data_IF_724869700051
#
_entry.id   IF_724869700051
#
_cell.length_a   1.000
_cell.length_b   1.000
_cell.length_c   1.000
_cell.angle_alpha   90.00
_cell.angle_beta   90.00
_cell.angle_gamma   90.00
#
_symmetry.space_group_name_H-M   'P 1'
#
loop_
_entity.id
_entity.type
_entity.pdbx_description
1 polymer ?
#
# COMPACT_ATOMS: atom_id res chain seq x y z
N UNK A 1 -37.90 13.14 12.24
CA UNK A 1 -37.22 13.14 11.15
C UNK A 1 -36.12 12.14 11.47
N UNK A 2 -36.48 10.90 10.30
CA UNK A 2 -35.94 9.68 10.70
C UNK A 2 -34.81 9.58 9.71
N UNK A 3 -33.40 9.31 10.77
CA UNK A 3 -32.21 9.62 10.36
C UNK A 3 -32.21 8.50 8.79
N UNK A 4 -32.07 8.73 7.23
CA UNK A 4 -31.64 8.49 6.59
C UNK A 4 -30.01 8.45 7.11
N UNK A 5 -30.02 7.13 7.71
CA UNK A 5 -28.14 6.86 7.58
C UNK A 5 -28.25 5.72 6.16
N UNK A 6 -28.02 6.73 5.38
CA UNK A 6 -26.99 5.99 3.72
C UNK A 6 -25.64 5.96 4.44
N UNK A 7 -25.94 4.20 4.32
CA UNK A 7 -24.66 3.58 4.51
C UNK A 7 -24.30 4.14 3.15
N UNK A 8 -23.61 5.16 3.43
CA UNK A 8 -22.28 5.28 2.74
C UNK A 8 -21.18 3.47 1.51
N UNK A 9 -22.25 3.34 0.42
CA UNK A 9 -21.28 2.75 0.17
C UNK A 9 -19.90 2.57 -0.36
N UNK A 10 -18.96 2.76 0.38
CA UNK A 10 -17.43 2.78 0.11
C UNK A 10 -17.35 2.02 -1.25
N UNK A 11 -16.63 1.96 -2.15
CA UNK A 11 -16.07 1.43 -3.57
C UNK A 11 -14.82 1.63 -3.32
N UNK A 12 -13.99 0.79 -3.94
CA UNK A 12 -12.25 1.15 -4.02
C UNK A 12 -12.18 1.45 -5.69
N UNK A 13 -12.10 2.16 -6.27
CA UNK A 13 -12.19 2.81 -7.48
C UNK A 13 -10.86 1.62 -8.28
N UNK A 14 -10.97 1.57 -9.44
CA UNK A 14 -10.41 0.72 -10.34
C UNK A 14 -8.84 1.56 -10.12
N UNK A 15 -7.84 0.88 -10.40
CA UNK A 15 -6.61 1.54 -10.80
C UNK A 15 -5.95 2.69 -11.61
N UNK A 16 -7.15 2.41 -13.04
CA UNK A 16 -7.04 3.58 -13.78
C UNK A 16 -7.97 4.74 -13.50
N UNK A 17 -8.62 4.93 -12.17
CA UNK A 17 -8.88 6.18 -11.58
C UNK A 17 -7.97 7.19 -11.53
N UNK A 18 -8.25 8.44 -11.57
CA UNK A 18 -7.39 9.23 -11.35
C UNK A 18 -6.93 9.43 -10.07
N UNK A 19 -5.91 9.94 -9.79
CA UNK A 19 -4.78 9.42 -8.65
C UNK A 19 -4.11 10.84 -8.59
N UNK A 20 -4.20 11.13 -7.19
CA UNK A 20 -3.10 12.29 -6.51
C UNK A 20 -1.88 11.92 -6.56
N UNK A 21 -1.42 10.91 -5.84
CA UNK A 21 -0.10 10.50 -6.80
C UNK A 21 0.07 8.85 -6.14
N UNK A 22 0.91 8.37 -5.98
CA UNK A 22 1.36 7.14 -6.29
C UNK A 22 2.34 6.99 -4.57
N UNK A 23 2.71 6.14 -4.31
CA UNK A 23 3.72 6.08 -2.88
C UNK A 23 4.18 4.49 -3.27
N UNK A 24 5.66 4.61 -3.01
CA UNK A 24 6.59 3.84 -3.48
C UNK A 24 7.68 3.47 -2.45
N UNK A 25 7.64 2.19 -2.00
CA UNK A 25 8.90 2.06 -0.89
C UNK A 25 9.83 1.90 -1.32
N UNK A 26 11.50 2.26 -0.60
CA UNK A 26 12.22 2.51 -1.42
C UNK A 26 13.26 1.16 -0.75
N UNK A 27 14.44 0.63 -0.77
CA UNK A 27 15.06 -0.74 -0.37
C UNK A 27 16.06 -0.20 0.69
N UNK A 28 16.16 -0.73 1.47
CA UNK A 28 17.12 -0.31 3.14
C UNK A 28 17.59 -1.49 3.27
N UNK A 29 16.81 -2.51 3.55
CA UNK A 29 17.40 -3.23 4.79
C UNK A 29 18.37 -4.55 3.63
N UNK A 30 19.58 -4.53 3.47
CA UNK A 30 20.76 -4.92 2.45
C UNK A 30 20.42 -6.49 2.66
N UNK A 31 20.23 -6.93 3.84
CA UNK A 31 20.09 -8.69 4.09
C UNK A 31 18.96 -9.46 3.28
N UNK A 32 18.16 -8.62 2.94
CA UNK A 32 16.66 -8.95 1.74
C UNK A 32 16.99 -8.95 0.79
N UNK A 33 17.68 -8.13 0.07
CA UNK A 33 18.51 -8.23 -1.24
C UNK A 33 19.43 -8.92 -1.87
N UNK A 34 19.80 -10.30 -0.91
CA UNK A 34 20.84 -10.60 -1.40
C UNK A 34 22.00 -10.04 -2.08
N UNK A 35 22.48 -8.89 -1.54
CA UNK A 35 24.02 -8.50 -1.98
C UNK A 35 23.34 -7.63 -2.97
N UNK A 36 21.91 -7.09 -3.69
CA UNK A 36 21.63 -6.46 -4.95
C UNK A 36 21.08 -4.90 -4.47
N UNK A 37 21.25 -5.08 -3.01
CA UNK A 37 20.67 -3.62 -2.38
C UNK A 37 20.58 -2.83 -3.29
N UNK A 38 22.01 -2.19 -3.70
CA UNK A 38 22.28 -0.88 -4.63
C UNK A 38 21.59 -1.03 -6.01
N UNK A 39 21.40 -2.18 -6.63
CA UNK A 39 20.90 -2.61 -7.77
C UNK A 39 19.09 -2.09 -7.55
N UNK A 40 18.52 -2.19 -6.54
CA UNK A 40 17.17 -2.59 -6.24
C UNK A 40 16.72 -0.97 -5.85
N UNK A 41 18.10 -0.56 -5.28
CA UNK A 41 17.96 0.80 -5.05
C UNK A 41 17.62 1.85 -6.40
N UNK A 42 19.05 1.29 -7.28
CA UNK A 42 18.48 2.23 -8.86
C UNK A 42 17.23 2.02 -9.37
N UNK A 43 17.13 0.54 -9.56
CA UNK A 43 15.54 -0.06 -10.06
C UNK A 43 14.42 1.21 -9.63
N UNK A 44 14.21 1.32 -8.33
CA UNK A 44 13.26 1.93 -7.77
C UNK A 44 13.51 3.22 -7.87
N UNK A 45 14.47 3.91 -7.81
CA UNK A 45 15.04 4.94 -8.21
C UNK A 45 14.24 5.69 -9.66
N UNK A 46 14.65 4.47 -10.49
CA UNK A 46 14.02 4.84 -11.70
C UNK A 46 12.93 4.71 -12.35
N UNK A 47 12.45 3.63 -12.05
CA UNK A 47 10.89 3.88 -11.69
C UNK A 47 9.85 5.11 -11.62
N UNK A 48 10.21 5.37 -9.67
CA UNK A 48 9.44 6.73 -8.94
C UNK A 48 10.09 7.89 -9.90
N UNK A 49 11.52 8.18 -10.48
CA UNK A 49 11.58 9.04 -11.44
C UNK A 49 10.58 9.11 -13.05
N UNK A 50 10.61 7.82 -13.56
CA UNK A 50 9.97 7.78 -14.52
C UNK A 50 8.67 7.92 -14.83
N UNK A 51 8.00 7.50 -13.12
CA UNK A 51 6.25 8.08 -13.16
C UNK A 51 6.07 9.56 -13.36
N UNK A 52 7.23 9.98 -11.53
CA UNK A 52 7.32 11.40 -11.46
C UNK A 52 7.00 12.06 -12.81
N UNK A 53 8.35 11.58 -13.62
CA UNK A 53 8.44 12.87 -15.07
C UNK A 53 7.14 12.34 -16.00
N UNK A 54 6.58 11.52 -16.08
CA UNK A 54 5.71 10.96 -16.52
C UNK A 54 4.03 12.66 -16.24
N UNK A 55 4.18 13.22 -15.21
CA UNK A 55 3.25 13.97 -14.08
C UNK A 55 2.13 13.66 -13.59
N UNK A 56 2.34 12.14 -13.20
CA UNK A 56 1.66 11.34 -11.79
C UNK A 56 3.09 11.89 -10.76
N UNK A 57 2.16 12.31 -9.70
CA UNK A 57 3.09 13.06 -8.64
C UNK A 57 3.41 11.12 -7.80
N UNK A 58 4.80 11.20 -6.76
CA UNK A 58 4.98 10.18 -6.60
C UNK A 58 5.85 10.77 -5.24
N UNK A 59 5.11 9.71 -4.25
CA UNK A 59 6.22 10.12 -2.76
C UNK A 59 6.46 8.67 -2.40
N UNK A 60 7.71 8.57 -2.38
CA UNK A 60 8.92 7.45 -2.29
C UNK A 60 9.32 7.71 -0.48
N UNK A 61 8.81 6.70 -0.04
CA UNK A 61 8.87 6.15 1.21
C UNK A 61 10.32 5.55 1.46
N UNK A 62 10.59 6.51 2.31
CA UNK A 62 12.25 6.07 3.03
C UNK A 62 12.64 6.07 4.36
N UNK A 63 13.35 4.74 4.76
CA UNK A 63 13.40 4.32 6.34
C UNK A 63 14.30 5.51 6.83
N UNK A 64 15.26 5.90 6.86
CA UNK A 64 15.92 6.72 7.72
C UNK A 64 16.67 7.96 6.63
N UNK A 65 17.36 8.88 7.49
CA UNK A 65 18.12 9.79 7.25
C UNK A 65 19.62 9.03 6.01
N UNK A 66 20.22 7.79 5.65
CA UNK A 66 21.30 7.39 5.05
C UNK A 66 20.55 6.88 4.02
N UNK A 67 18.94 6.31 4.25
CA UNK A 67 18.69 5.93 3.56
C UNK A 67 17.71 6.83 2.28
N UNK A 68 17.45 8.23 2.90
CA UNK A 68 16.30 8.99 1.87
C UNK A 68 17.79 9.97 1.33
N UNK A 69 19.12 9.88 1.91
CA UNK A 69 20.16 10.60 0.85
C UNK A 69 20.53 9.66 -0.23
N UNK A 70 20.39 8.51 0.00
CA UNK A 70 20.63 7.63 -1.02
C UNK A 70 19.33 7.41 -2.30
N UNK A 71 17.93 7.81 -1.59
CA UNK A 71 17.56 8.20 -2.61
C UNK A 71 17.05 9.10 -3.57
N UNK A 72 17.90 10.35 -2.54
CA UNK A 72 17.74 11.62 -3.28
C UNK A 72 18.82 11.51 -4.53
N UNK A 73 19.92 11.14 -4.03
CA UNK A 73 21.06 10.71 -4.70
C UNK A 73 20.69 10.30 -6.36
N UNK A 74 19.75 9.08 -6.54
CA UNK A 74 19.03 8.45 -7.40
C UNK A 74 17.82 9.06 -7.88
N UNK A 75 16.73 9.84 -7.81
CA UNK A 75 15.70 10.17 -8.02
C UNK A 75 15.73 11.39 -8.66
N UNK A 76 14.65 11.68 -9.90
CA UNK A 76 14.77 13.14 -10.37
C UNK A 76 13.91 13.79 -9.40
N UNK A 77 14.24 15.47 -9.07
CA UNK A 77 13.84 16.09 -8.86
C UNK A 77 12.19 16.65 -8.16
N UNK A 78 11.42 15.86 -9.24
CA UNK A 78 9.94 15.43 -9.17
C UNK A 78 9.85 14.19 -8.38
N UNK A 79 10.42 13.63 -7.64
CA UNK A 79 9.90 12.71 -6.61
C UNK A 79 10.12 13.29 -5.33
N UNK A 80 8.74 13.93 -4.62
CA UNK A 80 9.02 13.85 -3.03
C UNK A 80 9.21 12.36 -2.03
N UNK A 81 10.10 12.87 -1.17
CA UNK A 81 11.09 11.46 -0.42
C UNK A 81 9.95 11.83 1.11
N UNK A 82 9.54 10.77 1.24
CA UNK A 82 8.81 10.89 3.19
C UNK A 82 9.12 9.83 3.61
N UNK A 83 9.83 10.40 4.77
CA UNK A 83 10.48 9.09 5.95
C UNK A 83 9.60 8.49 6.99
N UNK A 84 9.83 7.10 6.49
CA UNK A 84 8.81 6.45 7.49
C UNK A 84 9.14 5.03 8.12
N UNK A 85 8.79 4.50 9.21
CA UNK A 85 9.31 2.97 9.65
C UNK A 85 8.01 2.42 8.44
N UNK A 86 8.74 0.91 8.04
CA UNK A 86 8.16 0.01 6.96
C UNK A 86 9.32 -0.74 6.53
N UNK A 87 8.86 -2.36 6.51
CA UNK A 87 9.70 -3.47 6.84
C UNK A 87 10.35 -3.82 5.30
N UNK A 88 9.54 -3.81 4.81
CA UNK A 88 10.27 -4.07 3.49
C UNK A 88 9.16 -2.66 2.24
N UNK A 89 9.98 -3.06 0.74
CA UNK A 89 9.18 -2.23 -0.27
C UNK A 89 7.92 -2.44 -0.44
N UNK A 90 7.18 -3.04 -0.57
CA UNK A 90 6.03 -3.62 -0.77
C UNK A 90 4.44 -3.15 -0.46
N UNK A 91 4.76 -1.68 -0.55
CA UNK A 91 3.64 -0.76 0.32
C UNK A 91 2.14 -1.45 -1.05
N UNK A 92 2.44 -2.25 -1.92
CA UNK A 92 1.27 -3.00 -2.12
C UNK A 92 0.25 -3.45 -1.31
N UNK A 93 0.75 -4.01 -0.94
CA UNK A 93 0.29 -4.90 0.37
C UNK A 93 0.18 -4.83 1.09
N UNK A 94 1.32 -3.47 1.99
CA UNK A 94 1.40 -2.70 3.31
C UNK A 94 0.50 -2.07 3.58
N UNK A 95 0.36 -1.28 2.25
CA UNK A 95 -0.38 -0.17 2.10
C UNK A 95 -1.91 0.13 2.48
N UNK A 96 -2.59 1.04 2.45
CA UNK A 96 -4.17 1.43 3.06
C UNK A 96 -4.61 1.18 1.39
N UNK A 97 -6.12 0.32 1.81
CA UNK A 97 -6.84 0.30 0.21
C UNK A 97 -7.66 1.23 0.48
N UNK A 98 -7.42 2.31 -0.36
CA UNK A 98 -8.04 3.79 -0.76
C UNK A 98 -9.53 3.72 -1.35
N UNK A 99 -10.97 3.93 -0.67
CA UNK A 99 -12.28 3.63 -1.42
C UNK A 99 -12.95 4.84 -1.34
N UNK A 100 -13.79 5.27 -1.99
CA UNK A 100 -14.74 5.91 -2.53
C UNK A 100 -16.46 6.01 -1.73
N UNK A 101 -17.14 6.73 -1.10
CA UNK A 101 -18.27 6.55 -1.08
C UNK A 101 -18.86 7.28 -2.53
N UNK A 102 -20.32 7.49 -2.63
CA UNK A 102 -20.66 7.94 -3.69
C UNK A 102 -20.97 9.53 -4.05
N UNK A 103 -20.51 10.20 -3.04
CA UNK A 103 -20.10 11.64 -2.64
C UNK A 103 -18.48 11.85 -3.52
N UNK A 104 -17.91 11.16 -3.54
CA UNK A 104 -16.47 11.11 -3.42
C UNK A 104 -15.61 11.45 -2.24
N UNK A 105 -16.09 10.76 -1.31
CA UNK A 105 -15.36 11.24 0.40
C UNK A 105 -14.47 10.07 -0.19
N UNK A 106 -13.24 10.40 0.56
CA UNK A 106 -12.46 8.92 0.35
C UNK A 106 -12.16 8.73 2.15
N UNK A 107 -11.61 7.41 2.00
CA UNK A 107 -11.62 6.52 3.43
C UNK A 107 -10.66 5.58 2.86
N UNK A 108 -9.84 5.64 4.34
CA UNK A 108 -8.69 4.09 4.31
C UNK A 108 -9.41 2.82 4.73
N UNK A 109 -9.16 1.51 3.87
CA UNK A 109 -9.49 0.05 4.29
C UNK A 109 -8.24 -0.18 4.88
N UNK A 110 -8.00 -0.30 6.33
CA UNK A 110 -6.43 -0.91 6.79
C UNK A 110 -6.97 -2.92 7.20
N UNK A 111 -6.16 -3.61 6.61
CA UNK A 111 -6.18 -5.05 6.93
C UNK A 111 -4.82 -5.19 7.89
N UNK A 112 -5.06 -6.67 8.50
CA UNK A 112 -3.60 -7.37 9.02
C UNK A 112 -2.87 -7.62 7.49
N UNK A 113 -2.11 -7.68 8.40
CA UNK A 113 -0.67 -8.47 6.97
C UNK A 113 0.09 -8.78 8.49
N UNK A 114 0.52 -10.38 8.00
CA UNK A 114 1.30 -11.31 8.40
C UNK A 114 2.59 -11.75 7.81
N UNK A 115 3.41 -10.61 6.52
CA UNK A 115 4.32 -11.18 6.06
C UNK A 115 3.95 -12.34 4.92
N UNK A 116 2.97 -12.19 4.19
CA UNK A 116 2.67 -13.69 3.02
C UNK A 116 2.57 -14.66 4.00
N UNK A 117 2.15 -14.84 5.00
CA UNK A 117 2.02 -16.13 5.56
C UNK A 117 3.27 -16.68 6.52
N UNK A 118 3.72 -15.40 7.44
CA UNK A 118 4.59 -15.61 8.07
C UNK A 118 6.37 -15.98 7.71
N UNK A 119 6.15 -15.55 6.32
CA UNK A 119 7.49 -15.53 5.80
C UNK A 119 8.78 -14.55 6.15
N UNK A 120 7.90 -13.23 6.20
CA UNK A 120 8.88 -12.22 5.96
C UNK A 120 8.05 -11.58 7.23
N UNK A 121 8.58 -11.03 8.66
CA UNK A 121 7.96 -10.65 9.59
C UNK A 121 9.19 -9.49 9.72
N UNK A 122 8.72 -8.51 9.36
CA UNK A 122 9.58 -7.27 9.53
C UNK A 122 8.71 -6.17 9.93
N UNK A 123 9.73 -4.88 11.05
CA UNK A 123 9.13 -4.16 11.98
C UNK A 123 9.00 -2.76 11.08
N UNK A 124 7.66 -2.67 11.40
CA UNK A 124 6.94 -1.24 10.23
C UNK A 124 6.06 -1.86 9.93
N UNK A 125 5.71 -2.85 8.78
CA UNK A 125 4.51 -3.53 7.80
C UNK A 125 3.38 -3.76 8.15
N UNK A 126 3.31 -3.80 9.80
CA UNK A 126 2.06 -3.87 10.31
C UNK A 126 1.35 -2.09 10.19
N UNK A 127 2.47 -1.79 10.93
CA UNK A 127 1.81 -0.24 11.11
C UNK A 127 1.83 1.31 9.75
N UNK A 128 2.85 0.68 8.65
CA UNK A 128 2.76 1.61 7.74
C UNK A 128 1.76 2.12 6.96
N UNK A 129 0.55 1.17 7.05
CA UNK A 129 -0.77 1.46 6.22
C UNK A 129 -1.59 2.58 7.10
N UNK A 130 -1.67 2.31 8.66
CA UNK A 130 -2.29 3.02 9.06
C UNK A 130 -1.44 4.60 9.36
N UNK A 131 -0.07 4.55 8.85
CA UNK A 131 0.34 5.78 9.17
C UNK A 131 0.54 6.80 7.32
N UNK A 132 0.23 5.84 6.57
CA UNK A 132 0.26 6.27 5.47
C UNK A 132 -1.46 7.31 5.32
N UNK A 133 -2.08 6.18 5.53
CA UNK A 133 -3.63 6.93 5.42
C UNK A 133 -3.56 8.25 6.55
N UNK A 134 -3.29 7.89 7.44
CA UNK A 134 -3.00 9.45 8.23
C UNK A 134 -2.38 10.73 7.85
N UNK A 135 -1.11 10.30 7.45
CA UNK A 135 -0.30 11.25 6.73
C UNK A 135 -1.11 11.78 5.34
N UNK A 136 -2.05 11.35 4.69
CA UNK A 136 -2.84 11.56 3.44
C UNK A 136 -4.20 12.67 3.86
N UNK A 137 -4.24 12.17 5.40
CA UNK A 137 -5.87 12.90 5.84
C UNK A 137 -6.87 11.81 5.50
N UNK A 138 -6.55 10.72 5.68
CA UNK A 138 -7.81 9.82 5.03
C UNK A 138 -8.13 9.38 6.42
N UNK A 139 -9.37 9.40 6.57
CA UNK A 139 -10.18 8.61 7.69
C UNK A 139 -10.17 7.26 7.71
N UNK A 140 -9.33 6.57 8.88
CA UNK A 140 -9.21 5.10 8.61
C UNK A 140 -10.35 4.43 9.84
N UNK A 141 -10.78 3.26 9.68
CA UNK A 141 -11.95 2.52 10.26
C UNK A 141 -10.77 2.25 11.42
N UNK A 142 -11.70 0.98 11.83
CA UNK A 142 -10.81 0.37 12.93
C UNK A 142 -10.15 -1.11 11.68
N UNK A 143 -8.51 -1.44 12.19
CA UNK A 143 -7.86 -2.02 11.23
C UNK A 143 -9.26 -3.62 11.54
N UNK A 144 -9.39 -4.21 9.96
CA UNK A 144 -9.89 -5.54 9.98
C UNK A 144 -9.12 -6.61 10.89
N UNK A 145 -9.83 -7.73 11.42
CA UNK A 145 -9.16 -8.88 12.31
C UNK A 145 -8.63 -9.99 11.25
N UNK A 146 -8.47 -9.36 10.17
CA UNK A 146 -8.19 -10.51 9.18
C UNK A 146 -6.91 -10.68 7.96
N UNK A 147 -6.49 -10.95 7.82
CA UNK A 147 -5.16 -10.98 6.59
C UNK A 147 -5.54 -10.89 5.66
N UNK A 148 -5.04 -9.65 4.70
CA UNK A 148 -5.40 -9.74 3.45
C UNK A 148 -4.17 -8.35 2.76
N UNK A 149 -3.43 -8.89 1.88
CA UNK A 149 -2.66 -8.13 0.88
C UNK A 149 -3.20 -7.04 -0.06
N UNK A 150 -3.39 -6.20 -0.31
CA UNK A 150 -3.41 -5.39 -1.25
C UNK A 150 -3.21 -5.95 -2.91
N UNK A 151 -2.37 -6.13 -3.42
CA UNK A 151 -1.58 -6.84 -4.49
C UNK A 151 -2.13 -8.15 -4.69
N UNK A 152 -3.25 -8.65 -3.90
CA UNK A 152 -4.38 -9.75 -3.96
C UNK A 152 -5.52 -9.93 -4.66
N UNK A 153 -5.82 -7.98 -4.80
CA UNK A 153 -7.17 -8.15 -5.26
C UNK A 153 -6.61 -7.00 -6.51
N UNK A 154 -7.73 -7.09 -7.85
CA UNK A 154 -7.59 -6.51 -8.91
C UNK A 154 -8.92 -5.59 -8.89
N UNK A 155 -9.76 -4.59 -8.93
CA UNK A 155 -11.01 -4.42 -9.14
C UNK A 155 -11.18 -3.60 -10.10
N UNK A 156 -12.63 -3.20 -10.99
CA UNK A 156 -12.93 -2.91 -12.52
C UNK A 156 -13.65 -1.43 -11.81
N UNK A 157 -14.02 -1.14 -10.20
CA UNK A 157 -14.61 -0.27 -10.25
C UNK A 157 -16.34 -0.21 -9.71
N UNK A 158 -16.50 -1.60 -10.36
CA UNK A 158 -18.07 -1.43 -10.55
C UNK A 158 -18.93 -2.45 -9.54
N UNK A 159 -17.72 -3.03 -8.58
CA UNK A 159 -17.83 -3.71 -7.52
C UNK A 159 -17.78 -5.63 -7.67
N UNK A 160 -16.91 -5.65 -9.12
CA UNK A 160 -16.10 -6.84 -9.29
C UNK A 160 -14.55 -6.59 -8.91
N UNK A 161 -14.06 -8.14 -8.48
CA UNK A 161 -12.75 -7.91 -8.13
C UNK A 161 -12.54 -9.39 -8.73
N UNK A 162 -11.32 -9.45 -9.11
CA UNK A 162 -10.44 -10.40 -9.65
C UNK A 162 -9.62 -10.80 -8.47
N UNK A 163 -9.52 -12.01 -8.03
CA UNK A 163 -8.46 -12.67 -6.86
C UNK A 163 -8.04 -13.90 -6.97
N UNK A 164 -7.13 -14.40 -6.11
CA UNK A 164 -6.85 -16.37 -6.46
C UNK A 164 -7.27 -16.84 -5.41
N UNK A 165 -8.25 -17.57 -5.23
CA UNK A 165 -8.79 -18.92 -4.48
C UNK A 165 -7.07 -19.36 -4.00
N UNK A 166 -5.81 -19.52 -4.64
CA UNK A 166 -4.43 -19.94 -4.03
C UNK A 166 -3.93 -19.07 -2.83
N UNK A 167 -4.56 -17.89 -2.88
CA UNK A 167 -3.14 -17.03 -2.12
C UNK A 167 -5.21 -17.01 -0.50
N UNK A 168 -6.10 -16.48 -1.00
CA UNK A 168 -6.82 -15.64 -0.03
C UNK A 168 -7.31 -16.97 0.71
N UNK A 169 -7.62 -18.16 0.23
CA UNK A 169 -8.03 -19.60 1.30
C UNK A 169 -6.51 -20.28 1.58
N UNK A 170 -5.34 -20.06 1.13
CA UNK A 170 -4.07 -20.39 2.06
C UNK A 170 -4.20 -20.28 3.66
N UNK A 171 -4.64 -21.44 4.14
CA UNK A 171 -4.45 -21.73 5.82
C UNK A 171 -3.45 -20.48 6.20
N UNK A 172 -2.24 -20.12 6.03
CA UNK A 172 -1.49 -19.46 6.52
C UNK A 172 -2.07 -17.67 6.37
N UNK A 173 -3.48 -17.30 5.51
CA UNK A 173 -3.38 -16.27 5.71
C UNK A 173 -4.70 -16.37 6.71
N UNK A 174 -6.07 -16.79 6.50
CA UNK A 174 -7.46 -16.49 7.37
C UNK A 174 -8.16 -18.25 7.38
N UNK A 175 -7.14 -19.38 8.38
CA UNK A 175 -7.92 -20.48 8.05
C UNK A 175 -9.46 -20.31 9.01
N UNK A 176 -9.74 -19.34 9.75
CA UNK A 176 -10.87 -19.27 10.40
C UNK A 176 -12.17 -18.50 9.41
N UNK A 177 -11.81 -18.32 8.00
CA UNK A 177 -12.67 -17.94 7.24
C UNK A 177 -12.96 -18.33 6.02
N UNK A 178 -14.54 -18.83 5.98
CA UNK A 178 -14.38 -19.75 4.40
C UNK A 178 -14.59 -18.87 3.18
N UNK A 179 -14.88 -19.70 2.38
CA UNK A 179 -14.78 -18.69 0.65
C UNK A 179 -16.24 -17.59 0.80
N UNK A 180 -17.32 -18.29 1.70
CA UNK A 180 -18.31 -17.48 1.46
C UNK A 180 -18.39 -16.10 2.82
N UNK A 181 -17.12 -16.22 3.87
CA UNK A 181 -17.26 -14.76 4.89
C UNK A 181 -16.29 -13.99 4.16
#
# INVERSE_FOLDING_TARGET
MTPQQLNSHFRMPPEWHPQDWLWVGFPHLAEEWSGLIDKAQEQIAAFASAVADSGQAVRLVVRDAANEMRAQSLVSASVTLERRTYGDVWLRDTGPLVVLDGQGSRAARLFGFNGWGEKYLMPGDQEIGADLAASAGLEAGAKADWILEGGALDGDGTGLVATTEQCLLNHNRNPHLSRAD
#
